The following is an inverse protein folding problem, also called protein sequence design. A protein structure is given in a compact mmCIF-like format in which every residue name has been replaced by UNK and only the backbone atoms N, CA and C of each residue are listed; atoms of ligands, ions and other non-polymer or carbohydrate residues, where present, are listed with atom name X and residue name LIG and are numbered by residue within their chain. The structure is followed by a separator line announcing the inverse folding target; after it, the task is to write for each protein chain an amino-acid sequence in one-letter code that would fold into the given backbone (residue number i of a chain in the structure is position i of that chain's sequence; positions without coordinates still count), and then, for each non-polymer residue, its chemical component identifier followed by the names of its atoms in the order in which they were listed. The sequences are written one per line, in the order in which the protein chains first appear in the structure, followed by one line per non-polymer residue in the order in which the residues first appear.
data_IF_206132341116
#
_entry.id   IF_206132341116
#
_cell.length_a   1.000
_cell.length_b   1.000
_cell.length_c   1.000
_cell.angle_alpha   90.00
_cell.angle_beta   90.00
_cell.angle_gamma   90.00
#
_symmetry.space_group_name_H-M   'P 1'
#
loop_
_entity.id
_entity.type
_entity.pdbx_description
1 polymer ?
#
# COMPACT_ATOMS: atom_id res chain seq x y z
N UNK A 1 25.81 7.61 -13.13
CA UNK A 1 25.61 6.03 -12.57
C UNK A 1 24.88 5.28 -13.63
N UNK A 2 25.49 4.24 -13.39
CA UNK A 2 25.11 3.12 -14.83
C UNK A 2 23.51 2.23 -14.11
N UNK A 3 22.35 2.85 -14.39
CA UNK A 3 20.82 2.83 -13.81
C UNK A 3 20.68 1.09 -14.51
N UNK A 4 20.73 -0.21 -13.48
CA UNK A 4 20.34 -1.37 -14.85
C UNK A 4 19.07 -1.64 -13.27
N UNK A 5 18.39 -2.07 -14.62
CA UNK A 5 16.86 -3.13 -14.02
C UNK A 5 17.31 -4.30 -14.25
N UNK A 6 16.46 -5.28 -13.29
CA UNK A 6 16.55 -6.83 -13.46
C UNK A 6 15.18 -7.21 -14.23
N UNK A 7 14.89 -6.86 -15.91
CA UNK A 7 13.43 -6.70 -16.59
C UNK A 7 13.72 -8.65 -17.03
N UNK A 8 12.32 -8.99 -16.13
CA UNK A 8 12.58 -10.51 -16.82
C UNK A 8 13.47 -11.05 -16.67
N UNK A 9 14.39 -11.08 -15.48
CA UNK A 9 15.26 -11.39 -15.18
C UNK A 9 16.89 -11.67 -16.36
N UNK A 10 16.74 -10.19 -16.80
CA UNK A 10 17.88 -9.78 -17.83
C UNK A 10 17.99 -8.46 -17.40
N UNK A 11 19.37 -8.08 -17.17
CA UNK A 11 19.81 -6.78 -16.86
C UNK A 11 19.24 -5.86 -18.39
N UNK A 12 18.61 -4.66 -17.86
CA UNK A 12 18.46 -3.86 -19.17
C UNK A 12 19.08 -2.67 -18.45
N UNK A 13 19.99 -1.65 -19.33
CA UNK A 13 20.27 -0.53 -18.65
C UNK A 13 19.48 0.57 -19.44
N UNK A 14 19.68 2.10 -18.87
CA UNK A 14 19.16 3.32 -19.27
C UNK A 14 20.59 4.06 -19.61
N UNK A 15 20.93 4.66 -20.95
CA UNK A 15 21.40 5.13 -21.41
C UNK A 15 21.73 6.92 -20.98
N UNK A 16 20.60 7.15 -20.46
CA UNK A 16 20.62 8.45 -20.16
C UNK A 16 20.42 8.75 -18.57
N UNK A 17 20.73 8.98 -17.57
CA UNK A 17 20.24 9.37 -16.42
C UNK A 17 18.63 10.31 -15.64
N UNK A 18 18.47 10.37 -17.28
CA UNK A 18 16.75 11.29 -17.63
C UNK A 18 15.70 10.25 -18.07
N UNK A 19 14.88 10.85 -17.68
CA UNK A 19 13.39 10.07 -18.33
C UNK A 19 12.78 11.41 -18.36
N UNK A 20 11.57 11.30 -19.38
CA UNK A 20 10.81 11.91 -20.13
C UNK A 20 9.04 11.44 -19.54
N UNK A 21 8.62 11.76 -18.98
CA UNK A 21 7.00 11.32 -18.34
C UNK A 21 6.31 11.63 -19.90
N UNK A 22 4.70 10.99 -19.59
CA UNK A 22 3.69 11.49 -21.17
C UNK A 22 3.54 13.05 -20.94
N UNK A 23 3.67 13.56 -19.70
CA UNK A 23 3.21 15.20 -19.97
C UNK A 23 4.51 16.39 -20.17
N UNK A 24 5.67 15.21 -20.83
CA UNK A 24 6.91 16.09 -21.23
C UNK A 24 7.66 16.28 -20.60
N UNK A 25 7.11 16.52 -18.96
CA UNK A 25 8.12 16.51 -17.85
C UNK A 25 9.27 15.72 -17.68
N UNK A 26 10.48 16.23 -17.52
CA UNK A 26 11.86 15.37 -17.22
C UNK A 26 12.12 15.34 -15.69
N UNK A 27 13.19 13.87 -15.80
CA UNK A 27 13.41 13.56 -14.34
C UNK A 27 14.57 12.98 -14.47
N UNK A 28 15.59 13.22 -13.77
CA UNK A 28 16.68 12.57 -13.35
C UNK A 28 16.59 11.82 -12.85
N UNK A 29 16.94 10.48 -12.69
CA UNK A 29 17.31 9.26 -11.90
C UNK A 29 18.80 9.30 -10.78
N UNK A 30 18.02 9.15 -9.55
CA UNK A 30 19.01 9.34 -8.67
C UNK A 30 19.21 7.53 -7.65
N UNK A 31 19.32 7.43 -6.35
CA UNK A 31 19.70 6.15 -5.90
C UNK A 31 18.30 5.29 -6.05
N UNK A 32 18.23 4.30 -6.01
CA UNK A 32 17.74 2.94 -5.97
C UNK A 32 17.48 3.33 -4.49
N UNK A 33 16.26 3.40 -4.19
CA UNK A 33 15.52 3.81 -2.74
C UNK A 33 14.27 2.12 -2.70
N UNK A 34 14.18 1.22 -3.55
CA UNK A 34 13.15 -0.11 -3.04
C UNK A 34 13.10 -1.08 -4.34
N UNK A 35 13.01 -1.93 -3.66
CA UNK A 35 12.37 -3.08 -4.82
C UNK A 35 11.34 -3.93 -4.40
N UNK A 36 10.65 -4.62 -5.15
CA UNK A 36 9.92 -5.48 -4.98
C UNK A 36 9.21 -6.47 -6.01
N UNK A 37 9.04 -7.34 -5.56
CA UNK A 37 8.64 -8.37 -6.91
C UNK A 37 7.89 -8.21 -8.32
N UNK A 38 7.37 -6.55 -8.47
CA UNK A 38 7.22 -6.21 -10.17
C UNK A 38 8.14 -4.88 -9.99
N UNK A 39 8.65 -4.47 -9.44
CA UNK A 39 9.17 -3.31 -9.70
C UNK A 39 10.45 -2.69 -9.26
N UNK A 40 11.21 -1.83 -9.69
CA UNK A 40 12.23 -1.18 -9.16
C UNK A 40 11.69 0.49 -8.47
N UNK A 41 11.92 0.70 -7.37
CA UNK A 41 11.98 2.15 -7.06
C UNK A 41 13.16 2.90 -7.02
N UNK A 42 13.37 4.31 -7.50
CA UNK A 42 14.58 5.00 -7.54
C UNK A 42 14.08 6.57 -6.48
N UNK A 43 14.51 7.06 -6.44
CA UNK A 43 14.58 8.93 -6.31
C UNK A 43 14.79 8.97 -7.69
N UNK A 44 14.05 10.02 -7.93
CA UNK A 44 14.20 11.28 -8.95
C UNK A 44 13.93 12.86 -9.14
N UNK A 45 14.36 13.61 -9.95
CA UNK A 45 14.39 15.10 -9.53
C UNK A 45 14.28 15.89 -10.86
N UNK A 46 13.27 16.53 -10.73
CA UNK A 46 12.60 17.51 -11.50
C UNK A 46 13.87 18.75 -12.27
N UNK A 47 13.03 19.48 -13.21
CA UNK A 47 14.30 20.54 -13.12
C UNK A 47 14.29 21.77 -12.29
N UNK A 48 13.11 21.61 -11.51
CA UNK A 48 12.88 22.73 -10.62
C UNK A 48 14.05 22.34 -9.00
N UNK A 49 14.29 20.65 -8.96
CA UNK A 49 15.28 20.47 -7.73
C UNK A 49 13.98 19.68 -6.99
N UNK A 50 12.90 19.35 -7.14
CA UNK A 50 12.16 18.89 -6.58
C UNK A 50 12.33 17.18 -6.68
N UNK A 51 12.26 16.28 -5.57
CA UNK A 51 12.74 14.68 -5.47
C UNK A 51 11.18 14.24 -5.15
N UNK A 52 11.18 13.73 -6.40
CA UNK A 52 10.42 12.26 -6.53
C UNK A 52 10.72 10.95 -6.30
N UNK A 53 9.71 9.94 -6.40
CA UNK A 53 9.92 8.40 -6.23
C UNK A 53 9.57 8.05 -8.33
N UNK A 54 10.14 7.31 -8.80
CA UNK A 54 9.92 6.64 -9.91
C UNK A 54 10.06 5.07 -9.58
N UNK A 55 8.90 4.42 -9.77
CA UNK A 55 8.80 3.41 -9.99
C UNK A 55 8.75 2.61 -11.59
N UNK A 56 9.86 1.53 -11.69
CA UNK A 56 9.70 0.84 -12.78
C UNK A 56 9.17 -0.65 -12.94
N UNK A 57 8.13 -0.61 -13.90
CA UNK A 57 7.54 -1.90 -14.40
C UNK A 57 9.04 -3.36 -14.19
N UNK A 58 9.12 -3.96 -13.87
CA UNK A 58 10.12 -5.13 -14.26
C UNK A 58 9.58 -6.33 -15.37
N UNK A 59 8.33 -6.22 -15.35
CA UNK A 59 7.67 -7.53 -15.76
C UNK A 59 7.33 -7.23 -17.08
N UNK A 60 7.44 -7.54 -18.79
CA UNK A 60 6.45 -7.36 -19.49
C UNK A 60 5.19 -8.23 -19.93
N UNK A 61 4.79 -9.58 -18.92
CA UNK A 61 3.53 -10.39 -18.88
C UNK A 61 2.42 -9.08 -19.33
N UNK A 62 1.16 -9.70 -19.97
CA UNK A 62 0.06 -8.86 -20.07
C UNK A 62 -0.46 -9.12 -18.96
N UNK A 63 -0.53 -10.05 -17.90
CA UNK A 63 -0.83 -9.51 -16.48
C UNK A 63 -0.14 -8.25 -15.86
N UNK A 64 1.32 -8.24 -16.08
CA UNK A 64 2.20 -7.18 -15.15
C UNK A 64 1.74 -5.96 -15.69
N UNK A 65 1.69 -6.12 -17.04
CA UNK A 65 1.48 -4.68 -17.59
C UNK A 65 -0.25 -4.44 -17.45
N UNK A 66 -0.93 -5.34 -17.01
CA UNK A 66 -2.57 -4.32 -17.26
C UNK A 66 -2.75 -4.10 -15.31
N UNK A 67 -2.03 -4.87 -15.00
CA UNK A 67 -1.78 -4.72 -13.18
C UNK A 67 -1.19 -2.93 -12.92
N UNK A 68 0.12 -2.59 -13.83
CA UNK A 68 0.28 -1.69 -13.84
C UNK A 68 -0.34 -0.74 -14.44
N UNK A 69 -0.88 -0.57 -15.42
CA UNK A 69 -2.22 0.22 -16.09
C UNK A 69 -3.48 0.39 -14.92
N UNK A 70 -3.43 -0.56 -14.10
CA UNK A 70 -4.72 -0.47 -13.57
C UNK A 70 -4.14 0.57 -12.02
N UNK A 71 -2.78 0.05 -11.78
CA UNK A 71 -2.35 0.97 -10.15
C UNK A 71 -2.28 2.41 -10.82
N UNK A 72 -1.50 2.81 -12.24
CA UNK A 72 -1.84 4.01 -12.63
C UNK A 72 -2.75 4.85 -12.73
N UNK A 73 -3.99 4.02 -13.16
CA UNK A 73 -5.48 4.43 -13.31
C UNK A 73 -5.69 4.87 -12.15
N UNK A 74 -5.71 4.12 -10.97
CA UNK A 74 -6.33 4.43 -9.51
C UNK A 74 -5.64 5.57 -8.80
N UNK A 75 -4.06 5.40 -9.20
CA UNK A 75 -3.46 6.76 -8.76
C UNK A 75 -4.06 8.17 -9.44
N UNK A 76 -4.00 7.92 -10.38
CA UNK A 76 -4.64 8.89 -11.05
C UNK A 76 -6.16 9.81 -10.24
N UNK A 77 -7.08 8.93 -9.89
CA UNK A 77 -8.35 8.88 -9.81
C UNK A 77 -8.46 9.60 -8.16
N UNK A 78 -7.47 9.06 -7.29
CA UNK A 78 -7.35 9.29 -6.01
C UNK A 78 -6.56 10.23 -5.62
N UNK A 79 -6.84 10.97 -4.64
CA UNK A 79 -6.05 12.37 -3.92
C UNK A 79 -6.68 12.31 -2.35
N UNK A 80 -5.75 12.03 -1.71
CA UNK A 80 -6.08 12.00 -0.38
C UNK A 80 -4.62 12.09 0.53
N UNK A 81 -4.41 12.92 1.42
CA UNK A 81 -2.89 13.09 1.93
C UNK A 81 -2.65 11.71 3.01
N UNK A 82 -3.50 10.53 3.20
CA UNK A 82 -2.67 9.10 3.40
C UNK A 82 -2.74 8.35 2.69
N UNK A 83 -2.81 9.06 1.18
CA UNK A 83 -2.55 7.68 0.54
C UNK A 83 -1.37 8.46 -0.68
N UNK A 84 -0.71 7.81 -1.34
CA UNK A 84 0.81 8.20 -2.07
C UNK A 84 0.15 8.80 -3.04
N UNK A 85 0.76 10.33 -3.62
CA UNK A 85 0.36 11.15 -4.71
C UNK A 85 1.42 10.26 -5.77
N UNK A 86 0.24 10.59 -6.83
CA UNK A 86 0.53 10.68 -8.17
C UNK A 86 0.87 11.86 -9.13
N UNK A 87 1.86 11.97 -9.56
CA UNK A 87 2.53 13.02 -10.04
C UNK A 87 2.89 12.86 -11.73
N UNK A 88 3.17 11.89 -12.39
CA UNK A 88 3.15 11.29 -13.87
C UNK A 88 3.42 10.08 -13.97
N UNK A 89 3.43 9.60 -15.49
CA UNK A 89 3.82 8.22 -15.88
C UNK A 89 4.35 8.32 -17.56
N UNK A 90 5.18 7.50 -18.13
CA UNK A 90 5.67 6.79 -18.88
C UNK A 90 5.93 5.54 -19.49
N UNK A 91 7.18 5.77 -20.44
CA UNK A 91 7.38 4.93 -21.08
C UNK A 91 8.80 5.64 -21.43
N UNK A 92 9.81 4.47 -20.86
CA UNK A 92 11.53 4.99 -21.11
C UNK A 92 11.76 3.68 -22.02
N UNK A 93 12.84 4.26 -23.27
CA UNK A 93 13.92 3.00 -23.52
C UNK A 93 14.77 2.86 -23.08
N UNK A 94 14.99 1.43 -22.39
CA UNK A 94 16.15 0.66 -22.00
C UNK A 94 17.03 -0.35 -22.75
N UNK A 95 18.15 -0.33 -23.25
CA UNK A 95 19.09 -1.64 -24.11
C UNK A 95 19.64 -2.40 -23.25
N UNK A 96 19.13 -3.46 -23.84
CA UNK A 96 19.70 -5.05 -23.48
C UNK A 96 21.20 -4.88 -23.61
N UNK A 97 22.13 -5.93 -23.05
CA UNK A 97 23.42 -6.19 -23.17
C UNK A 97 23.95 -6.37 -24.88
N UNK A 98 22.50 -6.80 -25.68
CA UNK A 98 23.02 -6.96 -27.16
C UNK A 98 22.66 -5.36 -27.76
N UNK A 99 22.43 -4.22 -27.27
CA UNK A 99 22.06 -3.00 -27.44
C UNK A 99 20.47 -3.58 -28.41
N UNK A 100 19.96 -4.15 -28.01
CA UNK A 100 18.49 -3.71 -28.09
C UNK A 100 17.37 -3.43 -27.38
N UNK A 101 16.56 -2.16 -27.91
CA UNK A 101 16.22 -1.21 -27.51
C UNK A 101 14.70 -1.79 -26.87
N UNK A 102 14.18 -2.09 -25.44
CA UNK A 102 13.02 -2.27 -25.18
C UNK A 102 12.40 -1.21 -24.16
N UNK A 103 10.87 -1.09 -24.13
CA UNK A 103 10.07 -0.18 -23.47
C UNK A 103 9.79 -0.61 -21.68
N UNK A 104 10.19 0.56 -21.26
CA UNK A 104 10.01 0.08 -19.85
C UNK A 104 8.90 0.92 -19.00
N UNK A 105 7.82 0.63 -19.42
CA UNK A 105 6.36 1.43 -18.39
C UNK A 105 7.21 2.08 -16.78
N UNK A 106 6.86 3.10 -16.79
CA UNK A 106 6.96 3.63 -15.19
C UNK A 106 6.03 4.61 -14.57
N UNK A 107 5.72 4.85 -13.21
CA UNK A 107 5.33 5.98 -13.15
C UNK A 107 6.21 6.78 -11.60
N UNK A 108 5.96 8.16 -11.59
CA UNK A 108 6.19 8.83 -10.66
C UNK A 108 5.06 9.46 -9.90
N UNK A 109 5.73 9.39 -8.38
CA UNK A 109 4.77 9.68 -7.41
C UNK A 109 5.82 10.45 -6.55
N UNK A 110 4.91 11.08 -5.65
CA UNK A 110 5.59 11.36 -4.19
C UNK A 110 6.65 11.00 -3.49
N UNK A 111 7.37 11.36 -3.22
CA UNK A 111 8.36 10.71 -2.34
C UNK A 111 8.31 11.08 -0.98
N UNK A 112 8.30 9.65 -0.13
CA UNK A 112 7.97 9.30 1.31
C UNK A 112 9.66 9.23 1.81
N UNK A 113 9.37 9.35 3.13
CA UNK A 113 11.23 9.37 3.93
C UNK A 113 11.44 7.69 3.94
N UNK A 114 10.46 7.05 4.18
CA UNK A 114 10.75 5.11 4.31
C UNK A 114 8.97 5.19 4.71
N UNK A 115 9.32 3.40 4.83
CA UNK A 115 7.91 2.61 5.24
C UNK A 115 7.71 2.65 6.39
N UNK A 116 6.47 1.92 6.74
CA UNK A 116 6.20 2.12 8.47
C UNK A 116 7.25 1.12 9.19
N UNK A 117 7.73 -0.02 8.36
CA UNK A 117 8.42 -0.93 8.79
C UNK A 117 10.15 -0.29 9.62
N UNK A 118 10.76 0.77 8.47
CA UNK A 118 11.65 1.68 9.07
C UNK A 118 11.43 2.63 10.02
N UNK A 119 10.47 3.07 9.85
CA UNK A 119 10.08 4.32 10.86
C UNK A 119 9.72 3.83 12.49
N UNK A 120 8.98 2.38 12.58
CA UNK A 120 8.88 1.71 13.77
C UNK A 120 9.95 1.20 14.27
N UNK A 121 11.12 0.92 13.75
CA UNK A 121 12.46 0.74 14.35
C UNK A 121 12.96 1.62 15.11
N UNK A 122 12.90 2.98 14.18
CA UNK A 122 13.37 4.38 15.79
C UNK A 122 13.00 4.72 16.39
N UNK A 123 11.79 3.68 17.24
CA UNK A 123 10.76 4.36 17.95
C UNK A 123 10.45 2.96 19.06
N UNK A 124 10.75 2.93 20.22
CA UNK A 124 10.66 1.89 20.91
C UNK A 124 9.21 1.59 21.29
N UNK A 125 8.50 2.90 21.20
CA UNK A 125 7.13 3.44 21.62
C UNK A 125 6.41 4.35 20.89
N UNK A 126 5.47 4.34 20.37
CA UNK A 126 4.66 5.64 19.75
C UNK A 126 4.08 5.96 20.86
N UNK A 127 4.02 7.53 20.42
CA UNK A 127 2.60 8.25 21.29
C UNK A 127 1.65 7.83 20.66
N UNK A 128 0.31 8.03 21.70
CA UNK A 128 -1.23 7.69 21.64
C UNK A 128 -1.41 9.17 20.94
N UNK A 129 -1.19 10.53 20.97
CA UNK A 129 -1.68 11.02 20.36
C UNK A 129 -0.93 11.51 18.53
N UNK A 130 0.04 10.53 18.82
CA UNK A 130 1.41 10.69 17.10
C UNK A 130 0.12 8.67 16.27
N UNK A 131 0.18 8.24 16.91
CA UNK A 131 -0.86 6.84 15.97
C UNK A 131 -2.22 6.55 16.14
N UNK A 132 -2.48 7.69 17.20
CA UNK A 132 -3.78 7.72 16.86
C UNK A 132 -4.56 8.54 15.67
N UNK A 133 -4.18 9.54 15.46
CA UNK A 133 -3.93 10.41 14.23
C UNK A 133 -3.94 9.98 12.97
N UNK A 134 -2.74 8.98 12.83
CA UNK A 134 -2.30 8.44 11.75
C UNK A 134 -3.18 6.99 11.53
N UNK A 135 -3.97 6.46 12.56
CA UNK A 135 -4.81 5.51 12.55
C UNK A 135 -5.77 5.97 11.62
N UNK A 136 -6.65 7.58 11.92
CA UNK A 136 -7.46 8.09 11.44
C UNK A 136 -7.51 8.12 10.49
N UNK A 137 -6.08 8.76 9.56
CA UNK A 137 -6.01 9.15 8.73
C UNK A 137 -6.06 8.18 7.26
N UNK A 138 -5.31 6.81 8.04
CA UNK A 138 -5.49 5.66 7.43
C UNK A 138 -6.88 4.93 6.91
N UNK A 139 -7.74 5.59 8.28
CA UNK A 139 -9.26 4.77 7.51
C UNK A 139 -9.76 5.39 6.78
N UNK A 140 -9.72 6.84 6.84
CA UNK A 140 -10.07 7.62 5.73
C UNK A 140 -9.34 7.63 4.64
N UNK A 141 -8.43 7.00 4.48
CA UNK A 141 -7.38 6.89 3.06
C UNK A 141 -8.34 5.55 2.22
N UNK A 142 -8.75 4.88 3.54
CA UNK A 142 -9.51 2.97 3.21
C UNK A 142 -10.62 3.36 2.90
N UNK A 143 -11.60 4.00 3.31
CA UNK A 143 -12.40 4.89 2.65
C UNK A 143 -13.01 5.61 1.24
N UNK A 144 -11.92 6.34 1.00
CA UNK A 144 -11.35 6.87 -0.13
C UNK A 144 -11.44 5.40 -1.24
N UNK A 145 -10.14 5.12 -1.09
CA UNK A 145 -10.04 3.87 -2.01
C UNK A 145 -11.15 2.60 -1.80
N UNK A 146 -12.32 2.40 -1.20
CA UNK A 146 -13.08 1.37 -1.11
C UNK A 146 -14.05 2.42 -1.77
N UNK A 147 -14.13 3.37 -2.56
CA UNK A 147 -14.91 4.16 -3.37
C UNK A 147 -14.76 3.23 -4.91
N UNK A 148 -13.39 3.13 -5.20
CA UNK A 148 -12.82 2.78 -6.27
C UNK A 148 -12.29 1.24 -6.79
N UNK A 149 -11.69 0.84 -5.52
CA UNK A 149 -10.71 0.02 -5.45
C UNK A 149 -10.90 -1.48 -3.95
N UNK A 150 -10.69 -2.65 -4.20
CA UNK A 150 -9.86 -3.03 -3.19
C UNK A 150 -8.78 -3.54 -2.74
N UNK A 151 -7.71 -2.93 -1.77
CA UNK A 151 -6.14 -3.27 -2.12
C UNK A 151 -5.20 -4.19 -2.28
N UNK A 152 -6.28 -5.12 -1.38
CA UNK A 152 -5.25 -6.39 -0.99
C UNK A 152 -4.13 -6.82 -0.54
N UNK A 153 -2.74 -5.81 -0.60
CA UNK A 153 -1.66 -6.06 0.20
C UNK A 153 -2.15 -4.73 1.05
N UNK A 154 -2.50 -4.60 2.16
CA UNK A 154 -1.78 -3.46 3.14
C UNK A 154 -1.01 -4.62 4.42
N UNK A 155 0.05 -3.96 4.17
CA UNK A 155 0.85 -4.52 5.27
C UNK A 155 1.71 -3.23 5.75
N UNK A 156 2.67 -2.98 7.05
CA UNK A 156 3.64 -2.09 6.91
C UNK A 156 4.99 -1.83 6.01
N UNK A 157 5.32 -2.63 5.32
CA UNK A 157 6.20 -2.34 4.05
C UNK A 157 5.13 -1.33 2.77
N UNK A 158 4.12 -1.78 3.05
CA UNK A 158 3.06 -0.64 1.42
C UNK A 158 2.09 0.48 2.64
N UNK A 159 2.75 0.72 3.78
CA UNK A 159 2.18 2.07 4.13
C UNK A 159 3.66 2.97 4.86
N UNK A 160 3.62 3.98 3.76
CA UNK A 160 4.75 5.27 3.44
C UNK A 160 4.79 6.12 4.93
N UNK A 161 5.80 6.46 5.19
CA UNK A 161 5.94 7.73 6.00
C UNK A 161 6.67 9.31 5.42
N UNK A 162 6.14 10.25 5.76
CA UNK A 162 6.43 11.33 5.01
C UNK A 162 6.05 12.41 5.90
N UNK A 163 7.37 12.64 6.61
CA UNK A 163 7.43 13.42 7.67
C UNK A 163 6.93 12.59 9.04
N UNK A 164 5.43 13.24 9.49
CA UNK A 164 4.45 12.64 10.22
C UNK A 164 3.38 12.05 9.92
N UNK A 165 3.05 12.22 8.53
CA UNK A 165 2.02 11.65 7.74
C UNK A 165 2.08 9.63 7.09
N UNK A 166 1.28 8.94 7.86
CA UNK A 166 1.60 7.44 7.39
C UNK A 166 0.49 7.39 6.14
N UNK A 167 0.80 6.66 4.60
CA UNK A 167 0.24 6.92 3.92
C UNK A 167 0.30 5.23 3.08
N UNK A 168 -1.22 4.67 2.61
CA UNK A 168 -1.68 3.61 1.64
C UNK A 168 -0.33 3.85 0.57
N UNK A 169 0.14 2.80 0.06
CA UNK A 169 0.95 2.84 -1.21
C UNK A 169 0.63 1.17 -1.73
N UNK A 170 1.48 1.24 -2.96
CA UNK A 170 1.33 0.00 -3.50
C UNK A 170 0.30 -0.63 -4.06
N UNK A 171 -0.07 -0.21 -5.26
CA UNK A 171 -2.20 -0.55 -5.58
C UNK A 171 -1.70 -1.26 -7.14
N UNK A 172 -0.33 -2.17 -6.86
CA UNK A 172 -0.18 -3.37 -7.97
C UNK A 172 -1.32 -4.66 -7.81
N UNK A 173 -1.68 -4.48 -6.64
CA UNK A 173 -2.95 -5.91 -6.85
C UNK A 173 -4.74 -5.75 -6.27
N UNK A 174 -4.57 -4.25 -6.56
CA UNK A 174 -6.36 -3.65 -6.12
C UNK A 174 -6.88 -4.59 -7.61
N UNK A 175 -8.17 -4.61 -6.82
CA UNK A 175 -9.15 -4.80 -7.80
C UNK A 175 -10.48 -3.69 -7.63
N UNK A 176 -10.80 -3.27 -8.46
CA UNK A 176 -11.71 -2.27 -8.95
C UNK A 176 -12.89 -2.95 -8.37
N UNK A 177 -14.14 -2.31 -7.77
CA UNK A 177 -15.18 -2.71 -7.50
C UNK A 177 -16.43 -2.54 -8.65
N UNK A 178 -15.92 -1.83 -9.41
CA UNK A 178 -16.58 -1.69 -10.81
C UNK A 178 -16.12 -2.33 -11.88
N UNK A 179 -16.97 -3.11 -12.12
CA UNK A 179 -16.39 -4.27 -13.12
C UNK A 179 -15.76 -3.54 -14.22
N UNK A 180 -17.55 -2.92 -14.57
CA UNK A 180 -16.65 -2.17 -16.04
C UNK A 180 -16.15 -1.38 -16.40
N UNK A 181 -14.96 -0.94 -14.75
CA UNK A 181 -13.77 0.08 -15.56
C UNK A 181 -12.35 -1.39 -15.39
N UNK A 182 -12.76 -2.31 -15.14
CA UNK A 182 -11.75 -2.71 -15.64
C UNK A 182 -12.05 -4.25 -15.56
N UNK A 183 -11.42 -5.34 -16.22
CA UNK A 183 -11.51 -6.65 -15.75
C UNK A 183 -10.94 -7.44 -14.72
N UNK A 184 -10.91 -7.68 -13.33
CA UNK A 184 -10.71 -8.54 -12.66
C UNK A 184 -9.51 -9.68 -13.50
N UNK A 185 -8.17 -9.65 -13.05
CA UNK A 185 -7.00 -10.08 -13.38
C UNK A 185 -6.66 -11.02 -12.56
N UNK A 186 -6.85 -11.19 -11.71
CA UNK A 186 -6.63 -12.38 -10.84
C UNK A 186 -7.31 -13.62 -10.50
N UNK A 187 -6.56 -14.42 -10.74
CA UNK A 187 -7.48 -16.24 -10.97
C UNK A 187 -7.94 -16.55 -9.56
N UNK A 188 -9.12 -17.14 -9.95
CA UNK A 188 -9.08 -18.20 -8.52
C UNK A 188 -7.75 -18.61 -7.91
N UNK A 189 -7.55 -19.08 -6.82
CA UNK A 189 -6.09 -19.88 -6.24
C UNK A 189 -4.84 -18.95 -6.29
N UNK A 190 -5.17 -17.76 -6.98
CA UNK A 190 -3.55 -16.79 -7.05
C UNK A 190 -3.70 -16.55 -5.59
N UNK A 191 -1.93 -16.42 -5.06
CA UNK A 191 -2.16 -15.84 -3.41
C UNK A 191 -1.94 -14.49 -3.98
N UNK A 192 -2.86 -13.70 -2.67
CA UNK A 192 -2.97 -12.55 -3.09
C UNK A 192 -2.33 -11.85 -1.55
N UNK A 193 -1.34 -11.30 -1.76
CA UNK A 193 -1.30 -10.59 -0.58
C UNK A 193 0.07 -11.34 -0.11
N UNK A 194 0.82 -10.34 1.15
CA UNK A 194 1.81 -11.53 1.69
C UNK A 194 1.77 -12.76 3.00
N UNK A 195 2.05 -13.60 2.99
CA UNK A 195 1.53 -14.83 4.09
C UNK A 195 1.35 -14.72 5.22
N UNK A 196 1.74 -13.32 5.57
CA UNK A 196 1.59 -12.99 7.47
C UNK A 196 0.33 -12.08 7.19
N UNK A 197 0.05 -11.29 6.69
CA UNK A 197 -0.92 -10.11 6.17
C UNK A 197 -1.92 -10.49 5.66
N UNK A 198 -2.24 -11.88 5.11
CA UNK A 198 -3.98 -12.45 4.45
C UNK A 198 -4.68 -12.27 5.48
N UNK A 199 -6.07 -11.67 5.31
CA UNK A 199 -7.01 -12.11 5.80
C UNK A 199 -7.36 -13.43 6.09
N UNK A 200 -8.37 -14.29 6.79
CA UNK A 200 -8.86 -15.62 7.18
C UNK A 200 -9.28 -16.30 5.58
N UNK A 201 -10.30 -15.05 5.08
CA UNK A 201 -10.86 -15.72 3.51
C UNK A 201 -10.33 -15.42 2.77
N UNK A 202 -8.97 -14.39 2.74
CA UNK A 202 -8.05 -14.58 1.69
C UNK A 202 -6.98 -15.68 1.60
N UNK A 203 -6.97 -16.56 2.58
CA UNK A 203 -5.90 -17.64 2.75
C UNK A 203 -6.66 -18.70 2.45
N UNK A 204 -8.42 -18.67 2.83
CA UNK A 204 -9.44 -19.57 2.54
C UNK A 204 -8.75 -19.46 0.54
N UNK A 205 -9.42 -18.46 0.31
CA UNK A 205 -9.48 -18.76 -1.34
C UNK A 205 -8.08 -19.17 -1.99
N UNK A 206 -6.88 -18.96 -1.50
CA UNK A 206 -5.83 -19.42 -1.95
C UNK A 206 -5.84 -20.36 -2.09
N UNK A 207 -5.57 -21.63 -0.72
CA UNK A 207 -5.53 -22.96 -0.76
C UNK A 207 -7.13 -23.69 -1.67
N UNK A 208 -8.15 -23.13 -1.00
CA UNK A 208 -9.68 -24.10 -1.52
C UNK A 208 -10.36 -23.31 -2.48
N UNK A 209 -10.38 -21.97 -2.78
CA UNK A 209 -10.88 -20.69 -3.81
C UNK A 209 -12.34 -20.91 -3.14
N UNK A 210 -13.05 -21.12 -1.88
CA UNK A 210 -13.81 -21.07 -1.89
C UNK A 210 -14.67 -20.03 -0.74
N UNK A 211 -13.34 -18.99 -0.69
CA UNK A 211 -14.15 -17.37 -0.08
C UNK A 211 -13.91 -16.51 -1.05
N UNK A 212 -14.66 -15.38 -1.02
CA UNK A 212 -14.14 -14.03 -1.82
C UNK A 212 -13.44 -12.82 -0.90
N UNK A 213 -12.66 -12.29 -1.87
CA UNK A 213 -11.61 -11.07 -0.95
C UNK A 213 -13.02 -9.90 -1.05
N UNK A 214 -13.38 -9.26 -0.10
CA UNK A 214 -13.73 -8.22 0.24
C UNK A 214 -13.01 -6.77 0.78
N UNK A 215 -13.72 -5.57 0.20
CA UNK A 215 -13.15 -4.76 1.53
C UNK A 215 -13.58 -5.00 3.03
N UNK A 216 -14.25 -5.92 3.42
CA UNK A 216 -13.45 -6.06 4.56
C UNK A 216 -12.44 -6.96 5.05
N UNK A 217 -11.87 -7.45 3.85
CA UNK A 217 -10.43 -8.46 3.81
C UNK A 217 -9.46 -7.37 4.47
N UNK A 218 -9.33 -6.00 3.64
CA UNK A 218 -8.64 -4.49 3.94
C UNK A 218 -8.53 -3.99 5.16
N UNK A 219 -10.00 -4.10 5.47
CA UNK A 219 -10.33 -3.62 7.31
C UNK A 219 -9.56 -4.88 7.83
N UNK A 220 -9.27 -5.76 7.52
CA UNK A 220 -8.69 -6.75 8.24
C UNK A 220 -7.20 -6.86 8.38
N UNK A 221 -6.53 -6.41 7.24
CA UNK A 221 -5.25 -6.04 7.28
C UNK A 221 -4.92 -4.71 7.85
N UNK A 222 -5.48 -4.14 7.53
CA UNK A 222 -4.87 -2.56 8.24
C UNK A 222 -4.95 -2.86 9.81
N UNK A 223 -6.32 -3.75 10.24
CA UNK A 223 -6.54 -3.47 11.49
C UNK A 223 -5.34 -4.78 12.25
N UNK A 224 -4.53 -5.23 11.49
CA UNK A 224 -3.16 -5.93 11.83
C UNK A 224 -2.16 -5.42 11.48
N UNK A 225 -2.17 -4.18 11.08
CA UNK A 225 -1.12 -3.18 10.80
C UNK A 225 -1.46 -2.45 12.17
N UNK A 226 -2.37 -2.26 12.75
CA UNK A 226 -2.49 -1.10 13.88
C UNK A 226 -2.15 -2.05 15.12
N UNK A 227 -2.70 -3.50 15.44
CA UNK A 227 -2.34 -3.97 16.15
C UNK A 227 -0.98 -4.26 16.30
N UNK A 228 0.30 -4.05 14.95
CA UNK A 228 1.25 -4.66 14.68
C UNK A 228 2.16 -3.05 15.49
N UNK A 229 1.85 -2.15 14.99
CA UNK A 229 2.29 -0.73 15.70
C UNK A 229 2.45 -1.18 16.74
N UNK A 230 1.34 -1.13 17.37
CA UNK A 230 0.73 -1.02 18.97
C UNK A 230 1.41 -2.40 20.01
N UNK A 231 2.05 -3.44 19.68
CA UNK A 231 2.29 -4.78 20.25
C UNK A 231 3.89 -5.01 19.83
N UNK A 232 4.31 -4.09 18.43
CA UNK A 232 5.32 -4.43 18.35
C UNK A 232 6.16 -6.01 17.82
N UNK A 233 4.72 -6.51 17.59
CA UNK A 233 4.75 -8.29 17.38
C UNK A 233 3.90 -8.34 16.13
N UNK A 234 3.64 -9.31 15.45
CA UNK A 234 3.20 -9.79 14.38
C UNK A 234 1.84 -10.39 15.20
N UNK A 235 0.01 -9.91 15.14
CA UNK A 235 -1.27 -9.91 15.47
C UNK A 235 -1.33 -11.57 14.83
N UNK A 236 -0.54 -12.58 15.48
CA UNK A 236 -0.93 -14.09 14.99
C UNK A 236 -1.82 -14.64 15.81
N UNK A 237 -2.41 -15.87 15.75
CA UNK A 237 -2.90 -16.32 16.65
C UNK A 237 -4.34 -15.65 17.20
N UNK A 238 -4.82 -16.00 17.98
CA UNK A 238 -6.25 -15.71 18.96
C UNK A 238 -5.96 -14.56 19.56
N UNK A 239 -5.90 -13.49 19.73
CA UNK A 239 -6.47 -12.02 20.34
C UNK A 239 -7.55 -12.02 20.84
N UNK A 240 -6.87 -11.71 22.19
CA UNK A 240 -8.02 -11.33 23.69
C UNK A 240 -8.21 -10.31 24.14
N UNK A 241 -8.62 -9.77 24.88
CA UNK A 241 -8.87 -8.33 25.40
C UNK A 241 -7.96 -8.29 26.32
N UNK A 242 -7.22 -9.56 26.95
CA UNK A 242 -5.90 -9.70 27.65
C UNK A 242 -4.89 -9.51 27.30
N UNK A 243 -4.48 -9.31 26.14
CA UNK A 243 -3.39 -8.88 24.93
C UNK A 243 -3.33 -7.87 25.22
N UNK A 244 -1.61 -7.36 24.99
CA UNK A 244 -0.70 -5.82 25.46
C UNK A 244 -1.01 -4.77 24.19
N UNK A 245 -2.42 -4.71 23.74
CA UNK A 245 -2.70 -3.66 22.67
C UNK A 245 -2.86 -2.27 23.92
N UNK A 246 -1.31 -2.06 23.64
CA UNK A 246 -1.51 -0.39 24.98
C UNK A 246 -2.33 0.65 23.93
N UNK A 247 -3.27 0.72 23.76
CA UNK A 247 -4.27 1.44 23.55
C UNK A 247 -6.03 1.76 24.62
N UNK A 248 -6.55 2.57 24.20
CA UNK A 248 -7.58 3.06 24.72
C UNK A 248 -8.51 1.44 24.88
N UNK A 249 -9.59 1.27 25.43
CA UNK A 249 -10.51 0.00 25.62
C UNK A 249 -11.47 -0.15 24.17
N UNK A 250 -11.98 0.96 23.95
CA UNK A 250 -12.54 1.47 23.10
C UNK A 250 -11.98 0.85 21.90
N UNK A 251 -10.69 1.50 21.29
CA UNK A 251 -10.06 0.82 19.75
C UNK A 251 -9.32 -0.37 20.23
N UNK A 252 -8.51 -1.00 21.00
CA UNK A 252 -8.60 -2.19 21.66
C UNK A 252 -9.22 -3.06 21.33
N UNK A 253 -10.73 -2.85 21.32
CA UNK A 253 -12.20 -3.49 21.16
C UNK A 253 -11.99 -3.90 19.41
N UNK A 254 -12.61 -2.27 18.84
CA UNK A 254 -12.07 -1.98 17.12
C UNK A 254 -11.48 -2.77 16.81
N UNK A 255 -10.05 -3.26 17.63
CA UNK A 255 -9.10 -4.12 16.51
C UNK A 255 -9.24 -5.56 16.51
N UNK A 256 -9.72 -5.88 17.83
CA UNK A 256 -9.92 -7.18 18.49
C UNK A 256 -11.31 -7.92 17.37
N UNK A 257 -12.39 -7.14 17.19
CA UNK A 257 -13.12 -6.86 16.76
C UNK A 257 -13.42 -7.15 14.81
N UNK A 258 -12.09 -6.12 14.30
CA UNK A 258 -11.90 -6.02 12.90
C UNK A 258 -10.78 -7.77 13.16
N UNK A 259 -10.27 -8.23 13.73
CA UNK A 259 -9.52 -9.37 13.01
C UNK A 259 -10.17 -10.41 13.92
N UNK A 260 -11.82 -10.98 13.78
CA UNK A 260 -12.45 -11.51 13.68
C UNK A 260 -12.39 -12.86 12.73
N UNK A 261 -12.12 -13.92 12.43
CA UNK A 261 -12.16 -14.52 11.43
C UNK A 261 -13.61 -14.74 10.73
N UNK A 262 -14.76 -14.51 11.39
CA UNK A 262 -16.15 -14.06 10.76
C UNK A 262 -16.00 -12.75 10.22
N UNK A 263 -15.80 -12.40 8.82
CA UNK A 263 -15.86 -11.60 8.46
C UNK A 263 -17.41 -10.32 8.34
N UNK A 264 -18.25 -11.23 9.08
CA UNK A 264 -19.34 -10.35 9.23
C UNK A 264 -19.46 -9.59 10.65
N UNK A 265 -18.55 -9.70 11.35
CA UNK A 265 -18.12 -9.03 12.94
C UNK A 265 -17.13 -7.69 12.53
N UNK A 266 -16.49 -7.72 11.62
CA UNK A 266 -15.86 -7.23 11.13
C UNK A 266 -16.31 -5.59 10.49
N UNK A 267 -16.39 -4.52 10.85
CA UNK A 267 -16.29 -3.11 10.14
C UNK A 267 -16.51 -3.75 8.28
N UNK A 268 -17.52 -3.64 7.72
CA UNK A 268 -17.95 -3.95 6.13
C UNK A 268 -16.47 -3.55 5.08
N UNK A 269 -16.31 -2.18 5.42
CA UNK A 269 -15.78 -1.13 4.75
C UNK A 269 -14.90 -0.27 5.29
N UNK A 270 -14.07 0.73 4.31
CA UNK A 270 -13.22 1.93 5.35
C UNK A 270 -14.35 2.77 5.79
N UNK A 271 -15.15 2.85 5.16
CA UNK A 271 -16.64 3.87 6.01
C UNK A 271 -16.79 3.40 7.06
N UNK A 272 -17.47 2.36 7.31
CA UNK A 272 -17.79 1.13 8.81
C UNK A 272 -16.67 1.60 9.11
N UNK A 273 -15.44 1.67 8.99
CA UNK A 273 -14.39 1.61 9.83
C UNK A 273 -14.35 3.00 10.53
N UNK A 274 -13.80 3.88 9.72
CA UNK A 274 -13.87 5.10 9.62
C UNK A 274 -14.94 6.02 11.07
N UNK A 275 -16.63 5.14 10.61
CA UNK A 275 -17.16 5.68 11.83
C UNK A 275 -16.78 4.87 13.08
N UNK A 276 -16.41 3.66 13.64
CA UNK A 276 -16.62 2.76 14.78
C UNK A 276 -15.08 3.54 15.19
N UNK A 277 -14.21 3.82 14.58
CA UNK A 277 -12.73 4.51 15.06
C UNK A 277 -13.10 5.72 15.68
N UNK A 278 -14.24 6.63 14.98
CA UNK A 278 -13.97 8.08 15.45
C UNK A 278 -14.96 7.65 16.71
N UNK A 279 -16.20 7.20 16.48
CA UNK A 279 -16.57 6.60 18.21
C UNK A 279 -16.03 5.94 18.89
N UNK A 280 -14.91 5.18 18.54
CA UNK A 280 -13.76 4.86 19.64
C UNK A 280 -12.85 6.00 20.36
N UNK A 281 -12.47 7.18 19.54
CA UNK A 281 -11.72 8.29 19.92
C UNK A 281 -12.52 8.77 20.77
N UNK A 282 -13.85 9.10 20.51
CA UNK A 282 -14.90 9.78 21.29
C UNK A 282 -14.68 9.44 22.77
N UNK A 283 -15.37 8.15 22.93
CA UNK A 283 -14.95 7.92 24.17
C UNK A 283 -14.24 7.46 25.48
N UNK A 284 -12.95 7.34 24.88
CA UNK A 284 -11.71 8.09 25.02
C UNK A 284 -11.63 9.63 25.17
N UNK A 285 -11.76 10.01 25.34
CA UNK A 285 -12.09 11.29 25.59
C UNK A 285 -12.51 12.23 26.49
N UNK A 286 -13.99 11.43 26.07
CA UNK A 286 -15.15 11.70 27.45
C UNK A 286 -14.52 10.91 28.86
N UNK A 287 -13.62 9.59 29.10
CA UNK A 287 -13.08 9.27 29.97
C UNK A 287 -11.94 9.61 30.76
N UNK A 288 -11.46 10.60 29.85
CA UNK A 288 -10.16 11.09 30.25
C UNK A 288 -10.44 12.63 31.27
N UNK A 289 -11.66 13.04 31.22
CA UNK A 289 -12.27 14.32 31.63
C UNK A 289 -13.04 13.86 32.64
N UNK A 290 -13.80 12.23 33.03
CA UNK A 290 -13.97 12.05 34.11
C UNK A 290 -13.20 11.68 35.20
#
# INVERSE_FOLDING_TARGET
MEIALNYNSKPLYLEEEQIISCSGRSYEIQERIGSGGNGAVYECINSSGTMFAVKFLLHNSVKSLRRFDQEIALLKKIEHPHIIGYIDDGTVQMLDRSGKSVDVRFVVMEKADENLVGYLKQYDVIEYATYAAQFRGLCEALEELHKHAIHRDIKPENILVKGDTWMLSDFGLCEFIDPEEHQDITRTNEKIGPAFWMSPEAVDNYYWGTDSIGTYSDVFQLCAVFAFVLMRKHPGGILSAQNDLNTTPSIKRLIIDALSNEYANRPADGHALVQRYSAATYDAASTALA
#
